data_IF_900749885557
#
_entry.id   IF_900749885557
#
_cell.length_a   1.000
_cell.length_b   1.000
_cell.length_c   1.000
_cell.angle_alpha   90.00
_cell.angle_beta   90.00
_cell.angle_gamma   90.00
#
_symmetry.space_group_name_H-M   'P 1'
#
loop_
_entity.id
_entity.type
_entity.pdbx_description
1 polymer ?
#
# COMPACT_ATOMS: atom_id res chain seq x y z
N UNK A 1 43.04 -9.61 -56.33
CA UNK A 1 42.52 -9.56 -55.03
C UNK A 1 41.78 -8.92 -54.55
N UNK A 2 40.55 -9.83 -53.85
CA UNK A 2 39.23 -9.20 -53.44
C UNK A 2 39.49 -9.56 -51.75
N UNK A 3 39.45 -8.17 -51.01
CA UNK A 3 39.20 -8.67 -49.51
C UNK A 3 37.60 -9.01 -49.36
N UNK A 4 37.14 -9.99 -48.84
CA UNK A 4 36.45 -10.05 -47.96
C UNK A 4 36.15 -9.97 -47.27
N UNK A 5 35.44 -8.26 -46.36
CA UNK A 5 35.60 -8.10 -45.12
C UNK A 5 33.53 -8.86 -44.93
N UNK A 6 33.80 -10.16 -43.81
CA UNK A 6 32.86 -10.61 -42.82
C UNK A 6 32.97 -9.51 -42.06
N UNK A 7 31.63 -8.94 -42.26
CA UNK A 7 31.15 -8.03 -40.68
C UNK A 7 30.46 -8.69 -40.17
N UNK A 8 31.30 -9.42 -39.27
CA UNK A 8 30.44 -10.36 -38.03
C UNK A 8 29.43 -9.19 -37.18
N UNK A 9 28.09 -9.25 -37.67
CA UNK A 9 27.24 -8.24 -37.14
C UNK A 9 26.21 -9.31 -36.03
N UNK A 10 27.56 -9.34 -34.83
CA UNK A 10 26.72 -9.70 -33.63
C UNK A 10 25.08 -9.35 -33.23
N UNK A 11 24.19 -9.50 -33.68
CA UNK A 11 22.96 -9.88 -32.91
C UNK A 11 22.94 -9.80 -31.93
N UNK A 12 22.88 -8.82 -31.02
CA UNK A 12 22.61 -8.98 -29.59
C UNK A 12 20.93 -9.16 -29.19
N UNK A 13 20.78 -10.40 -29.39
CA UNK A 13 19.24 -11.01 -29.21
C UNK A 13 19.18 -11.14 -27.92
N UNK A 14 18.70 -10.13 -26.86
CA UNK A 14 18.44 -9.55 -25.93
C UNK A 14 17.57 -10.82 -25.05
N UNK A 15 18.43 -12.33 -25.15
CA UNK A 15 17.75 -13.66 -24.30
C UNK A 15 17.26 -12.62 -22.86
N UNK A 16 16.31 -12.33 -22.90
CA UNK A 16 16.14 -12.00 -20.82
C UNK A 16 16.27 -13.14 -20.25
N UNK A 17 17.36 -13.12 -19.84
CA UNK A 17 17.58 -14.70 -19.02
C UNK A 17 16.89 -15.09 -17.61
N UNK A 18 15.72 -15.58 -17.88
CA UNK A 18 14.69 -15.95 -16.78
C UNK A 18 15.19 -16.58 -15.66
N UNK A 19 16.40 -16.68 -15.48
CA UNK A 19 17.34 -17.25 -14.53
C UNK A 19 17.64 -16.69 -13.79
N UNK A 20 17.84 -15.12 -13.43
CA UNK A 20 18.81 -14.57 -12.76
C UNK A 20 17.65 -14.02 -11.81
N UNK A 21 18.57 -13.38 -11.08
CA UNK A 21 17.76 -12.78 -9.39
C UNK A 21 17.78 -11.51 -9.88
N UNK A 22 16.52 -11.14 -9.96
CA UNK A 22 15.72 -9.48 -10.03
C UNK A 22 16.73 -8.90 -8.96
N UNK A 23 17.35 -7.53 -9.37
CA UNK A 23 18.42 -6.63 -8.78
C UNK A 23 17.52 -5.65 -7.75
N UNK A 24 17.42 -5.14 -6.82
CA UNK A 24 17.48 -3.93 -6.52
C UNK A 24 18.85 -2.95 -5.91
N UNK A 25 19.16 -1.27 -6.55
CA UNK A 25 20.08 -0.95 -6.20
C UNK A 25 21.93 -1.80 -6.76
N UNK A 26 21.43 -2.44 -7.92
CA UNK A 26 22.64 -3.23 -8.15
C UNK A 26 22.72 -4.77 -7.45
N UNK A 27 22.22 -4.88 -6.37
CA UNK A 27 22.08 -6.05 -5.52
C UNK A 27 21.05 -6.86 -5.77
N UNK A 28 21.31 -8.51 -6.02
CA UNK A 28 20.53 -9.55 -6.07
C UNK A 28 19.39 -9.68 -5.14
N UNK A 29 18.67 -9.52 -5.28
CA UNK A 29 17.20 -9.74 -4.32
C UNK A 29 16.81 -11.24 -3.65
N UNK A 30 17.47 -11.69 -2.75
CA UNK A 30 16.86 -13.48 -2.22
C UNK A 30 15.95 -13.65 -1.79
N UNK A 31 15.37 -12.24 -1.16
CA UNK A 31 13.51 -12.62 -0.53
C UNK A 31 13.19 -11.28 -0.16
N UNK A 32 11.43 -11.05 -0.65
CA UNK A 32 10.94 -10.30 -0.59
C UNK A 32 9.75 -10.19 0.83
N UNK A 33 10.21 -9.53 1.92
CA UNK A 33 8.80 -9.76 2.81
C UNK A 33 7.57 -8.83 2.46
N UNK A 34 6.40 -8.92 2.27
CA UNK A 34 5.38 -8.08 2.37
C UNK A 34 4.78 -8.23 4.16
N UNK A 35 4.21 -7.73 4.64
CA UNK A 35 3.92 -8.07 6.28
C UNK A 35 2.86 -6.66 6.08
N UNK A 36 1.58 -7.13 6.45
CA UNK A 36 0.49 -6.67 7.13
C UNK A 36 0.57 -6.34 8.91
N UNK A 37 -0.36 -5.42 9.23
CA UNK A 37 0.21 -5.74 10.77
C UNK A 37 -1.40 -4.76 11.47
N UNK A 38 -2.25 -5.24 12.04
CA UNK A 38 -3.73 -4.92 12.74
C UNK A 38 -3.22 -5.21 14.30
N UNK A 39 -3.16 -3.91 14.74
CA UNK A 39 -3.05 -4.20 16.23
C UNK A 39 -3.89 -3.02 17.06
N UNK A 40 -4.31 -3.08 18.43
CA UNK A 40 -4.91 -2.34 19.24
C UNK A 40 -4.69 -2.42 20.64
N UNK A 41 -4.07 -1.44 21.40
CA UNK A 41 -4.01 -2.03 22.99
C UNK A 41 -5.32 -1.04 23.85
N UNK A 42 -5.87 -1.62 24.45
CA UNK A 42 -6.95 -0.88 25.47
C UNK A 42 -6.48 -0.70 27.45
N UNK A 43 -6.32 0.78 27.07
CA UNK A 43 -6.19 0.51 28.98
C UNK A 43 -7.25 0.60 29.75
N UNK A 44 -7.44 0.23 30.50
CA UNK A 44 -8.70 0.36 31.42
C UNK A 44 -8.08 0.69 32.60
N UNK A 45 -8.81 0.98 34.20
CA UNK A 45 -8.26 1.11 35.48
C UNK A 45 -7.86 -0.48 36.23
N UNK A 46 -8.59 -1.71 35.87
CA UNK A 46 -8.23 -2.98 36.15
C UNK A 46 -7.15 -4.03 35.29
N UNK A 47 -6.21 -2.55 34.39
CA UNK A 47 -4.99 -3.27 33.48
C UNK A 47 -5.15 -3.17 32.38
N UNK A 48 -4.37 -3.46 31.04
CA UNK A 48 -4.18 -3.43 30.14
C UNK A 48 -4.25 -4.72 29.25
N UNK A 49 -4.87 -4.77 27.75
CA UNK A 49 -4.89 -5.64 27.21
C UNK A 49 -4.75 -5.33 25.45
N UNK A 50 -3.79 -6.22 24.81
CA UNK A 50 -3.77 -5.73 23.46
C UNK A 50 -4.07 -6.94 22.58
N UNK A 51 -4.72 -6.81 21.59
CA UNK A 51 -4.60 -7.61 20.46
C UNK A 51 -4.04 -7.39 19.45
N UNK A 52 -3.25 -8.25 18.43
CA UNK A 52 -2.22 -8.28 17.25
C UNK A 52 -2.86 -9.30 16.41
N UNK A 53 -2.79 -8.79 14.67
CA UNK A 53 -2.89 -10.00 13.63
C UNK A 53 -1.43 -8.99 12.79
N UNK A 54 -1.21 -10.30 12.41
CA UNK A 54 -0.47 -10.02 11.32
C UNK A 54 -0.39 -10.99 10.25
N UNK A 55 -0.75 -10.59 8.68
CA UNK A 55 0.16 -11.35 7.86
C UNK A 55 1.27 -11.39 7.10
N UNK A 56 2.10 -12.11 6.93
CA UNK A 56 3.52 -12.07 6.34
C UNK A 56 3.32 -13.25 4.69
N UNK A 57 3.50 -12.58 4.07
CA UNK A 57 4.12 -13.18 2.75
C UNK A 57 5.10 -12.56 1.89
N UNK A 58 5.91 -14.04 2.19
CA UNK A 58 7.25 -14.21 1.70
C UNK A 58 7.23 -14.77 0.21
N UNK A 59 8.22 -14.19 -0.47
CA UNK A 59 8.50 -14.57 -1.87
C UNK A 59 10.41 -14.72 -1.78
N UNK A 60 10.81 -15.72 -2.43
CA UNK A 60 11.96 -16.34 -2.42
C UNK A 60 12.53 -16.48 -3.33
N UNK A 61 13.73 -16.29 -3.87
CA UNK A 61 14.24 -17.01 -5.35
C UNK A 61 14.92 -18.43 -4.76
N UNK A 62 14.54 -19.37 -5.75
CA UNK A 62 14.57 -20.51 -5.63
C UNK A 62 15.63 -20.88 -6.61
N UNK A 63 17.00 -20.92 -6.07
CA UNK A 63 18.08 -21.16 -6.86
C UNK A 63 18.19 -22.89 -7.89
N UNK A 64 17.03 -23.52 -7.74
CA UNK A 64 17.03 -24.82 -8.91
C UNK A 64 16.02 -24.71 -9.32
N UNK A 65 14.96 -23.88 -9.51
CA UNK A 65 14.29 -23.76 -10.46
C UNK A 65 14.02 -22.35 -11.25
N UNK A 66 15.38 -21.53 -10.79
CA UNK A 66 15.78 -20.27 -11.04
C UNK A 66 14.70 -18.61 -11.18
N UNK A 67 13.75 -19.32 -10.25
CA UNK A 67 12.82 -18.39 -10.42
C UNK A 67 12.59 -17.54 -8.77
N UNK A 68 11.39 -16.67 -8.93
CA UNK A 68 10.71 -16.45 -7.47
C UNK A 68 9.05 -17.34 -7.59
N UNK A 69 9.09 -17.62 -6.20
CA UNK A 69 8.20 -18.46 -5.46
C UNK A 69 7.37 -17.99 -4.07
N UNK A 70 6.56 -17.95 -3.93
CA UNK A 70 5.84 -17.56 -3.00
C UNK A 70 6.48 -18.93 -1.90
N UNK A 71 7.31 -18.28 -0.92
CA UNK A 71 7.94 -19.21 -0.12
C UNK A 71 6.96 -19.86 1.42
N UNK A 72 6.34 -18.47 1.73
CA UNK A 72 5.36 -19.08 2.74
C UNK A 72 4.35 -17.72 3.12
N UNK A 73 2.88 -17.94 3.14
CA UNK A 73 1.64 -17.21 3.41
C UNK A 73 1.17 -17.57 5.06
N UNK A 74 1.41 -16.87 6.12
CA UNK A 74 0.98 -17.16 7.34
C UNK A 74 0.25 -16.07 7.94
N UNK A 75 -0.60 -16.09 9.05
CA UNK A 75 -1.01 -15.23 10.24
C UNK A 75 -0.89 -15.89 11.26
N UNK A 76 -0.35 -14.85 11.34
CA UNK A 76 -0.21 -14.71 13.13
C UNK A 76 -1.43 -13.77 14.03
N UNK A 77 -1.72 -14.34 14.79
CA UNK A 77 -2.91 -13.75 16.09
C UNK A 77 -2.34 -13.58 17.28
N UNK A 78 -1.89 -12.54 17.90
CA UNK A 78 -1.22 -12.64 19.29
C UNK A 78 -2.07 -11.71 20.00
N UNK A 79 -2.54 -12.06 21.25
CA UNK A 79 -3.40 -11.68 22.00
C UNK A 79 -2.36 -11.74 23.82
N UNK A 80 -2.51 -10.61 24.20
CA UNK A 80 -1.91 -9.94 25.94
C UNK A 80 -3.21 -9.64 26.26
N UNK A 81 -2.67 -9.88 28.02
CA UNK A 81 -3.36 -9.17 29.15
C UNK A 81 -2.69 -9.16 30.27
N UNK A 82 -2.64 -7.82 31.07
CA UNK A 82 -2.48 -7.60 32.32
C UNK A 82 -3.48 -7.36 32.61
N UNK A 83 -3.37 -7.92 34.42
CA UNK A 83 -4.15 -7.38 35.40
C UNK A 83 -3.27 -6.35 36.29
N UNK A 84 -4.11 -5.60 37.29
CA UNK A 84 -3.41 -4.84 38.26
C UNK A 84 -2.88 -6.50 39.13
N UNK A 85 -2.16 -6.44 39.76
CA UNK A 85 -1.21 -7.36 41.10
C UNK A 85 -1.44 -8.46 39.84
N UNK A 86 -1.40 -8.71 38.92
CA UNK A 86 -0.85 -10.24 38.09
C UNK A 86 0.06 -10.25 36.90
N UNK A 87 0.81 -11.05 36.77
CA UNK A 87 1.84 -11.43 35.47
C UNK A 87 1.35 -10.66 33.89
N UNK A 88 1.90 -10.38 33.38
CA UNK A 88 1.64 -10.48 31.93
C UNK A 88 1.37 -11.47 31.34
N UNK A 89 0.43 -12.30 30.76
CA UNK A 89 -0.18 -13.48 29.75
C UNK A 89 -0.34 -12.91 28.40
N UNK A 90 0.21 -13.85 27.84
CA UNK A 90 0.38 -13.67 26.40
C UNK A 90 0.28 -15.20 25.94
N UNK A 91 -1.15 -14.95 24.66
CA UNK A 91 -0.89 -15.98 23.40
C UNK A 91 -0.51 -15.59 22.08
N UNK A 92 0.01 -16.74 21.48
CA UNK A 92 0.13 -16.74 20.21
C UNK A 92 0.07 -18.09 19.37
N UNK A 93 -0.89 -17.19 18.44
CA UNK A 93 -1.07 -18.76 17.52
C UNK A 93 -1.03 -18.08 16.08
N UNK A 94 -0.10 -18.89 15.31
CA UNK A 94 0.41 -18.71 14.22
C UNK A 94 -0.65 -20.26 12.96
N UNK A 95 -1.12 -19.32 11.85
CA UNK A 95 -1.15 -20.60 10.89
C UNK A 95 -0.77 -20.55 9.85
N UNK A 96 -0.27 -21.57 9.15
CA UNK A 96 -0.11 -21.28 7.91
C UNK A 96 -0.72 -21.22 6.58
N UNK A 97 -1.46 -20.37 5.79
CA UNK A 97 -2.54 -20.40 4.77
C UNK A 97 -1.97 -20.96 3.23
N UNK A 98 -0.79 -20.67 3.02
CA UNK A 98 -0.16 -21.32 1.99
C UNK A 98 1.45 -21.62 1.95
N UNK A 99 1.95 -22.07 1.08
CA UNK A 99 3.10 -21.98 1.23
C UNK A 99 4.08 -23.17 -0.27
N UNK A 100 5.04 -22.80 -0.85
CA UNK A 100 5.71 -23.47 -1.76
C UNK A 100 5.01 -22.94 -3.49
N UNK A 101 4.15 -21.89 -3.36
CA UNK A 101 3.51 -21.29 -4.77
C UNK A 101 4.44 -20.96 -5.67
N UNK A 102 3.89 -21.16 -6.78
CA UNK A 102 4.20 -20.36 -8.31
C UNK A 102 3.78 -18.97 -8.15
N UNK A 103 4.04 -17.54 -8.56
CA UNK A 103 4.00 -16.58 -8.74
C UNK A 103 4.58 -16.23 -9.80
N UNK A 104 3.59 -15.18 -10.14
CA UNK A 104 3.77 -14.22 -11.71
C UNK A 104 5.43 -13.67 -11.58
N UNK A 105 6.67 -14.13 -12.00
CA UNK A 105 7.52 -13.30 -11.83
C UNK A 105 7.87 -11.45 -12.29
N UNK A 106 6.83 -11.56 -13.46
CA UNK A 106 6.36 -10.28 -13.72
C UNK A 106 6.08 -9.14 -13.31
N UNK A 107 5.04 -10.37 -11.81
CA UNK A 107 4.70 -8.95 -11.19
C UNK A 107 5.51 -8.88 -10.03
N UNK A 108 6.57 -9.45 -9.43
CA UNK A 108 7.26 -9.36 -8.72
C UNK A 108 8.61 -8.50 -9.03
N UNK A 109 8.77 -8.76 -10.44
CA UNK A 109 10.09 -7.51 -10.85
C UNK A 109 9.31 -6.24 -10.97
N UNK A 110 7.84 -5.97 -11.56
CA UNK A 110 7.27 -4.92 -11.81
C UNK A 110 7.31 -3.98 -10.20
N UNK A 111 6.81 -4.84 -9.60
CA UNK A 111 6.76 -4.30 -7.90
C UNK A 111 8.11 -3.85 -7.70
N UNK A 112 9.22 -4.44 -7.89
CA UNK A 112 10.54 -4.07 -7.41
C UNK A 112 10.94 -3.08 -8.48
N UNK A 113 10.54 -2.74 -9.52
CA UNK A 113 11.36 -1.68 -10.41
C UNK A 113 10.35 -0.37 -9.95
N UNK A 114 9.18 -0.53 -9.74
CA UNK A 114 8.15 0.65 -8.88
C UNK A 114 8.57 1.17 -7.34
N UNK A 115 9.16 0.35 -6.87
CA UNK A 115 9.43 0.62 -5.58
C UNK A 115 11.10 1.75 -5.86
N UNK A 116 12.02 1.43 -6.75
CA UNK A 116 13.04 2.14 -7.24
C UNK A 116 12.19 3.36 -7.84
N UNK A 117 11.39 4.08 -8.30
CA UNK A 117 10.90 5.30 -8.95
C UNK A 117 10.67 6.09 -7.64
N UNK A 118 11.56 6.45 -6.93
CA UNK A 118 11.03 7.68 -5.85
C UNK A 118 9.82 8.75 -6.09
N UNK A 119 9.65 9.15 -7.15
CA UNK A 119 8.37 10.35 -7.34
C UNK A 119 7.79 10.01 -8.95
N UNK A 120 6.69 9.65 -8.98
CA UNK A 120 6.03 10.15 -10.10
C UNK A 120 4.95 10.79 -10.31
N UNK A 121 5.09 11.85 -10.97
CA UNK A 121 3.81 12.89 -11.17
C UNK A 121 2.68 12.04 -11.39
N UNK A 122 1.49 12.74 -10.35
CA UNK A 122 0.47 12.36 -9.95
C UNK A 122 -0.88 13.16 -10.88
N UNK A 123 -1.42 12.06 -11.27
CA UNK A 123 -3.05 12.64 -12.15
C UNK A 123 -3.82 11.38 -11.89
N UNK A 124 -5.11 11.62 -12.64
CA UNK A 124 -6.41 10.46 -12.34
C UNK A 124 -5.50 9.34 -13.08
N UNK A 125 -4.96 9.61 -14.79
CA UNK A 125 -4.21 9.01 -15.84
C UNK A 125 -3.33 7.82 -14.76
N UNK A 126 -2.83 8.46 -13.72
CA UNK A 126 -1.98 7.73 -13.54
C UNK A 126 -2.34 6.78 -11.94
N UNK A 127 -3.45 6.34 -11.84
CA UNK A 127 -4.48 5.89 -10.56
C UNK A 127 -4.78 4.62 -11.24
N UNK A 128 -4.64 4.53 -12.71
CA UNK A 128 -5.47 3.62 -13.54
C UNK A 128 -7.04 3.20 -13.21
N UNK A 129 -7.59 3.78 -13.29
CA UNK A 129 -8.98 3.77 -12.91
C UNK A 129 -10.28 4.78 -13.94
N UNK A 130 -11.23 3.22 -13.99
CA UNK A 130 -11.82 3.54 -14.67
C UNK A 130 -13.03 4.61 -14.96
N UNK A 131 -13.51 5.76 -15.84
CA UNK A 131 -14.34 6.89 -15.52
C UNK A 131 -15.23 6.02 -14.85
N UNK A 132 -15.89 4.90 -15.09
CA UNK A 132 -17.29 4.26 -14.82
C UNK A 132 -17.03 3.98 -13.17
N UNK A 133 -16.00 3.26 -12.94
CA UNK A 133 -15.51 2.80 -11.61
C UNK A 133 -15.23 3.73 -10.32
N UNK A 134 -14.77 4.74 -11.14
CA UNK A 134 -14.77 6.72 -10.27
C UNK A 134 -16.21 6.89 -9.95
N UNK A 135 -16.96 7.23 -10.58
CA UNK A 135 -18.15 7.67 -10.77
C UNK A 135 -19.32 6.94 -9.54
N UNK A 136 -18.90 5.47 -10.03
CA UNK A 136 -19.09 4.48 -9.09
C UNK A 136 -18.81 4.64 -7.56
N UNK A 137 -17.30 4.68 -7.18
CA UNK A 137 -16.59 5.27 -5.98
C UNK A 137 -17.26 6.68 -5.64
N UNK A 138 -17.72 7.47 -6.58
CA UNK A 138 -17.91 8.79 -5.77
C UNK A 138 -19.37 9.27 -6.06
N UNK A 139 -20.45 8.56 -6.03
CA UNK A 139 -21.72 8.34 -6.51
C UNK A 139 -22.41 8.93 -4.57
N UNK A 140 -23.84 9.52 -4.25
CA UNK A 140 -24.30 10.41 -3.59
C UNK A 140 -23.93 9.03 -2.65
N UNK A 141 -25.08 7.73 -2.23
CA UNK A 141 -24.29 7.08 -1.35
C UNK A 141 -23.36 6.49 -0.84
N UNK A 142 -22.13 6.56 -1.44
CA UNK A 142 -21.05 6.06 -1.21
C UNK A 142 -20.59 7.59 -0.63
N UNK A 143 -20.82 8.31 -0.97
CA UNK A 143 -20.41 10.18 -0.07
C UNK A 143 -20.96 10.02 1.23
N UNK A 144 -22.36 9.92 1.55
CA UNK A 144 -23.16 9.61 2.64
C UNK A 144 -22.28 8.94 3.41
N UNK A 145 -21.39 7.86 3.00
CA UNK A 145 -21.55 6.99 3.87
C UNK A 145 -19.75 6.79 4.82
N UNK A 146 -19.20 7.52 3.53
CA UNK A 146 -17.94 7.85 3.92
C UNK A 146 -17.96 9.77 4.83
N UNK A 147 -19.08 10.51 4.60
CA UNK A 147 -19.28 11.40 5.21
C UNK A 147 -19.81 10.56 7.05
N UNK A 148 -20.54 9.64 7.50
CA UNK A 148 -21.09 9.08 8.26
C UNK A 148 -19.59 8.28 8.99
N UNK A 149 -18.86 7.63 8.07
CA UNK A 149 -17.78 7.03 8.94
C UNK A 149 -16.70 7.82 9.21
N UNK A 150 -16.76 8.81 8.81
CA UNK A 150 -15.52 10.05 9.52
C UNK A 150 -16.49 11.32 10.31
N UNK A 151 -17.50 11.29 10.55
CA UNK A 151 -18.73 12.23 11.72
C UNK A 151 -18.65 13.45 10.90
N UNK A 152 -18.22 13.40 9.74
CA UNK A 152 -18.55 14.48 8.81
C UNK A 152 -20.34 15.25 7.79
N UNK A 153 -21.18 13.92 8.56
CA UNK A 153 -22.47 13.98 8.04
C UNK A 153 -23.14 14.94 8.58
N UNK A 154 -22.50 16.21 9.00
CA UNK A 154 -23.32 17.17 10.02
C UNK A 154 -23.37 18.35 8.66
N UNK A 155 -21.98 18.11 7.77
CA UNK A 155 -21.59 19.07 6.78
C UNK A 155 -22.81 18.92 5.70
N UNK A 156 -23.36 17.72 5.71
CA UNK A 156 -24.48 17.35 4.06
C UNK A 156 -26.25 18.22 4.75
N UNK A 157 -26.34 17.65 5.96
CA UNK A 157 -27.27 18.16 6.70
C UNK A 157 -27.68 19.58 6.89
N UNK A 158 -26.53 20.40 6.88
CA UNK A 158 -26.38 21.98 7.37
C UNK A 158 -26.51 22.41 6.01
N UNK A 159 -26.22 21.92 5.00
CA UNK A 159 -26.62 22.42 3.33
C UNK A 159 -27.59 21.98 2.67
N UNK A 160 -27.84 23.57 2.16
CA UNK A 160 -29.78 23.44 1.30
C UNK A 160 -29.00 22.39 -0.12
N UNK A 161 -30.48 21.61 -0.36
CA UNK A 161 -30.46 20.46 -1.20
C UNK A 161 -29.65 21.05 -2.53
N UNK A 162 -29.80 22.56 -2.98
CA UNK A 162 -29.08 22.75 -4.53
C UNK A 162 -27.48 22.99 -4.03
N UNK A 163 -27.39 23.27 -2.58
CA UNK A 163 -25.71 22.93 -2.30
C UNK A 163 -25.80 21.43 -2.29
N UNK A 164 -25.99 20.92 -1.71
CA UNK A 164 -25.47 19.27 -1.84
C UNK A 164 -25.84 18.90 -3.00
N UNK A 165 -26.55 18.87 -4.09
CA UNK A 165 -26.60 18.62 -5.19
C UNK A 165 -25.53 18.97 -6.24
N UNK A 166 -24.73 20.75 -5.99
CA UNK A 166 -23.78 21.31 -6.64
C UNK A 166 -22.44 20.11 -6.04
N UNK A 167 -22.51 20.01 -4.76
CA UNK A 167 -21.25 18.84 -4.25
C UNK A 167 -21.21 17.70 -4.83
N UNK A 168 -22.17 16.91 -4.86
CA UNK A 168 -22.57 15.84 -5.20
C UNK A 168 -21.98 15.56 -7.22
N UNK A 169 -22.20 16.58 -7.69
CA UNK A 169 -22.20 16.68 -9.11
C UNK A 169 -20.37 17.22 -9.48
N UNK A 170 -20.02 18.52 -8.50
CA UNK A 170 -18.73 18.09 -8.17
C UNK A 170 -17.23 17.64 -7.68
N UNK A 171 -17.93 16.69 -7.04
CA UNK A 171 -17.38 15.42 -6.73
C UNK A 171 -16.86 14.01 -7.88
N UNK A 172 -17.76 14.50 -8.89
CA UNK A 172 -17.49 12.94 -9.85
C UNK A 172 -16.59 13.97 -11.04
N UNK A 173 -16.08 15.33 -10.77
CA UNK A 173 -15.35 15.62 -11.65
C UNK A 173 -13.89 15.02 -11.17
N UNK A 174 -12.98 14.93 -12.32
CA UNK A 174 -11.80 14.24 -12.13
C UNK A 174 -10.73 15.21 -12.04
N UNK A 175 -11.29 16.77 -12.57
CA UNK A 175 -10.49 17.80 -12.47
C UNK A 175 -10.18 18.18 -10.79
N UNK A 176 -11.55 18.24 -9.53
CA UNK A 176 -11.31 18.12 -8.32
C UNK A 176 -10.37 17.37 -7.75
N UNK A 177 -10.76 16.23 -8.41
CA UNK A 177 -10.08 14.79 -7.79
C UNK A 177 -8.59 14.84 -8.20
N UNK A 178 -8.10 15.64 -9.18
CA UNK A 178 -6.65 16.02 -9.50
C UNK A 178 -6.30 16.93 -8.87
N UNK A 179 -6.47 18.25 -7.79
CA UNK A 179 -6.42 18.93 -7.12
C UNK A 179 -6.28 18.03 -6.00
N UNK A 180 -6.93 17.28 -5.33
CA UNK A 180 -6.63 16.55 -3.91
C UNK A 180 -5.29 15.48 -4.40
N UNK A 181 -4.82 14.83 -5.35
CA UNK A 181 -4.13 14.19 -5.67
C UNK A 181 -2.97 15.19 -5.58
N UNK A 182 -2.99 16.23 -6.00
CA UNK A 182 -1.63 17.45 -5.60
C UNK A 182 -1.65 17.94 -4.16
N UNK A 183 -2.58 18.08 -3.84
CA UNK A 183 -2.37 18.10 -2.12
C UNK A 183 -2.12 17.14 -1.21
N UNK A 184 -2.42 15.77 -1.58
CA UNK A 184 -1.70 14.67 -0.88
C UNK A 184 -0.20 14.67 -1.25
N UNK A 185 0.12 14.94 -2.61
CA UNK A 185 1.52 14.83 -2.64
C UNK A 185 2.68 15.87 -1.85
N UNK A 186 1.74 17.09 -1.54
CA UNK A 186 2.78 18.10 -0.62
C UNK A 186 2.74 17.68 0.82
N UNK A 187 2.26 16.51 0.90
CA UNK A 187 1.55 16.46 2.69
C UNK A 187 3.04 15.80 3.15
N UNK A 188 3.54 16.58 3.90
CA UNK A 188 5.06 16.21 4.80
C UNK A 188 4.45 15.40 6.14
N UNK A 189 5.61 14.70 6.56
CA UNK A 189 5.32 14.00 7.17
C UNK A 189 5.04 13.94 8.66
N UNK A 190 3.31 13.82 8.89
CA UNK A 190 2.68 13.84 9.67
C UNK A 190 2.68 12.75 10.75
N UNK A 191 3.71 12.68 11.60
CA UNK A 191 3.32 11.27 12.29
C UNK A 191 2.08 11.16 13.42
N UNK A 192 1.36 10.42 13.25
CA UNK A 192 0.18 10.36 14.64
C UNK A 192 0.52 9.67 15.07
N UNK A 193 0.89 9.65 16.55
CA UNK A 193 0.45 8.48 17.58
C UNK A 193 -0.53 8.56 17.71
N UNK A 194 -0.42 6.88 17.79
CA UNK A 194 -1.90 6.26 18.32
C UNK A 194 -1.49 5.10 19.22
N UNK A 195 -2.42 4.27 19.50
CA UNK A 195 -2.48 2.37 20.82
C UNK A 195 -3.10 1.94 19.64
N UNK A 196 -3.11 2.18 18.49
CA UNK A 196 -3.07 1.07 17.02
C UNK A 196 -1.77 1.15 16.63
N UNK A 197 -2.04 0.08 16.04
CA UNK A 197 -0.53 -0.13 15.09
C UNK A 197 -1.65 -0.68 13.36
N UNK A 198 -1.20 0.17 12.50
CA UNK A 198 -1.73 -0.65 11.20
C UNK A 198 -1.10 0.23 10.62
N UNK A 199 0.16 -0.95 9.52
CA UNK A 199 0.60 -0.61 8.97
C UNK A 199 0.90 -2.25 7.95
N UNK A 200 1.11 -1.41 6.58
CA UNK A 200 2.28 -2.39 5.82
C UNK A 200 3.62 -1.98 5.30
N UNK A 201 4.32 -3.05 5.59
CA UNK A 201 5.36 -3.25 5.49
C UNK A 201 6.21 -4.19 4.27
N UNK A 202 6.96 -3.40 3.45
CA UNK A 202 7.17 -4.02 2.36
C UNK A 202 9.20 -4.26 2.53
N UNK A 203 9.63 -5.29 2.70
CA UNK A 203 11.45 -5.30 3.18
C UNK A 203 11.81 -6.42 1.81
N UNK A 204 12.62 -5.46 1.19
CA UNK A 204 13.61 -6.42 -0.44
C UNK A 204 15.12 -6.72 0.89
N UNK A 205 15.33 -7.79 0.97
CA UNK A 205 16.54 -8.71 1.39
C UNK A 205 17.33 -8.88 0.48
N UNK A 206 18.28 -8.51 0.22
CA UNK A 206 19.23 -8.98 -0.52
C UNK A 206 20.63 -9.29 0.36
N UNK A 207 21.44 -10.24 -0.35
CA UNK A 207 22.87 -10.72 0.54
C UNK A 207 23.33 -10.20 1.42
N UNK A 208 23.77 -9.09 1.64
CA UNK A 208 24.20 -8.47 2.22
C UNK A 208 23.04 -7.15 2.97
N UNK A 209 21.87 -6.95 2.46
CA UNK A 209 21.46 -5.76 2.79
C UNK A 209 20.11 -5.57 3.14
N UNK A 210 19.11 -5.03 3.70
CA UNK A 210 17.25 -4.72 3.43
C UNK A 210 17.18 -3.05 3.54
N UNK A 211 16.49 -2.87 2.63
CA UNK A 211 15.41 -1.90 2.23
C UNK A 211 14.16 -2.13 2.73
N UNK A 212 13.42 -1.25 3.54
CA UNK A 212 12.57 -1.27 4.06
C UNK A 212 11.62 -0.04 3.79
N UNK A 213 10.37 -0.36 3.34
CA UNK A 213 9.12 0.48 2.69
C UNK A 213 8.10 0.69 3.74
N UNK A 214 7.10 1.46 4.54
CA UNK A 214 6.32 1.31 5.56
C UNK A 214 5.28 2.43 5.41
N UNK A 215 3.75 1.49 4.96
CA UNK A 215 2.60 2.39 4.51
C UNK A 215 1.69 2.60 5.83
N UNK A 216 1.66 3.94 5.99
CA UNK A 216 1.10 3.83 7.43
C UNK A 216 -0.45 4.34 6.80
N UNK A 217 -1.59 3.81 8.11
CA UNK A 217 -2.97 4.31 8.25
C UNK A 217 -3.57 5.57 8.18
N UNK A 218 -2.69 6.78 8.18
CA UNK A 218 -3.24 7.89 8.71
C UNK A 218 -2.98 8.75 7.10
N UNK A 219 -2.25 8.10 6.51
CA UNK A 219 -2.72 8.55 4.56
C UNK A 219 -3.07 7.51 4.06
N UNK A 220 -3.97 8.40 3.45
CA UNK A 220 -4.68 7.84 2.12
C UNK A 220 -4.35 7.19 1.25
N UNK A 221 -5.10 5.46 1.06
CA UNK A 221 -4.13 5.14 -0.02
C UNK A 221 -2.90 4.50 0.21
N UNK A 222 -2.06 4.50 1.66
CA UNK A 222 -0.81 4.22 2.22
C UNK A 222 0.30 5.15 1.28
N UNK A 223 -0.30 6.67 0.80
CA UNK A 223 0.73 6.88 0.29
C UNK A 223 1.26 8.36 0.82
N UNK A 224 2.46 8.64 1.39
CA UNK A 224 3.48 8.05 0.28
C UNK A 224 3.94 6.39 1.31
N UNK A 225 4.50 5.98 0.43
CA UNK A 225 5.58 4.99 1.18
C UNK A 225 6.99 5.35 1.70
N UNK A 226 7.61 5.11 3.00
CA UNK A 226 8.67 5.79 3.50
C UNK A 226 9.67 4.46 3.07
N UNK A 227 10.32 5.11 2.51
CA UNK A 227 12.16 3.52 2.95
C UNK A 227 12.50 4.62 3.73
N UNK A 228 12.67 3.47 4.65
CA UNK A 228 13.15 3.82 6.13
C UNK A 228 15.05 3.76 5.86
N UNK A 229 15.58 4.74 6.11
CA UNK A 229 17.06 4.50 6.02
C UNK A 229 17.35 5.62 6.77
N UNK A 230 18.09 4.50 8.29
CA UNK A 230 18.85 5.62 9.13
C UNK A 230 17.74 6.19 10.04
N UNK A 231 18.00 7.26 10.25
CA UNK A 231 17.56 8.59 10.89
C UNK A 231 16.47 9.26 10.10
N UNK A 232 15.97 9.28 8.74
CA UNK A 232 15.36 9.99 8.05
C UNK A 232 14.79 9.27 7.19
N UNK A 233 13.48 8.97 6.89
CA UNK A 233 12.63 8.58 6.07
C UNK A 233 12.55 9.01 4.91
N UNK A 234 12.33 8.23 3.85
CA UNK A 234 12.48 8.76 2.47
C UNK A 234 10.59 8.80 1.89
N UNK A 235 10.10 9.77 1.64
CA UNK A 235 8.72 9.64 0.69
C UNK A 235 9.22 9.19 -0.47
N UNK A 236 8.42 8.02 -0.86
CA UNK A 236 8.13 7.45 -2.19
C UNK A 236 6.57 7.38 -2.47
N UNK A 237 6.31 8.44 -3.62
CA UNK A 237 4.87 8.62 -4.06
C UNK A 237 4.92 8.08 -5.62
N UNK A 238 4.29 7.02 -5.10
CA UNK A 238 4.33 5.89 -6.67
C UNK A 238 3.12 5.07 -6.08
N UNK A 239 1.40 5.30 -7.18
CA UNK A 239 0.02 4.63 -6.55
C UNK A 239 0.67 3.19 -7.58
N UNK A 240 1.59 2.45 -8.23
CA UNK A 240 1.91 1.87 -9.07
C UNK A 240 2.37 0.67 -7.97
N UNK A 241 3.03 0.77 -6.82
CA UNK A 241 3.49 0.35 -5.79
C UNK A 241 1.86 -0.83 -5.55
N UNK A 242 1.16 0.21 -4.92
CA UNK A 242 -0.38 -0.58 -4.54
C UNK A 242 -1.29 -1.31 -5.41
N UNK A 243 -1.00 -1.43 -6.68
CA UNK A 243 -1.51 -1.78 -8.02
C UNK A 243 -1.30 -3.02 -7.98
N UNK A 244 0.59 -3.32 -7.82
CA UNK A 244 1.13 -4.21 -7.95
C UNK A 244 0.94 -5.09 -6.99
N UNK A 245 0.79 -4.94 -5.37
CA UNK A 245 0.89 -5.32 -4.65
C UNK A 245 -0.56 -6.31 -4.60
N UNK A 246 -1.72 -5.20 -4.83
CA UNK A 246 -3.13 -5.65 -4.90
C UNK A 246 -3.38 -6.87 -5.63
N UNK A 247 -2.46 -6.93 -6.80
CA UNK A 247 -2.56 -8.34 -7.85
C UNK A 247 -1.10 -9.64 -7.57
N UNK A 248 -0.32 -9.26 -6.48
CA UNK A 248 1.09 -10.40 -6.05
C UNK A 248 0.02 -10.90 -4.89
N UNK A 249 -1.09 -9.85 -3.78
CA UNK A 249 -0.89 -10.42 -2.56
C UNK A 249 -2.96 -11.26 -2.40
N UNK A 250 -3.07 -12.55 -1.80
CA UNK A 250 -3.91 -13.22 -1.95
C UNK A 250 -5.26 -12.01 -1.54
N UNK A 251 -6.39 -12.15 -1.34
CA UNK A 251 -7.74 -11.55 -1.45
C UNK A 251 -8.01 -11.26 0.30
N UNK A 252 -7.35 -12.36 0.98
CA UNK A 252 -7.80 -12.05 2.35
C UNK A 252 -6.75 -11.54 3.04
N UNK A 253 -5.46 -11.23 2.02
CA UNK A 253 -4.60 -10.76 3.11
C UNK A 253 -4.93 -9.56 4.06
N UNK A 254 -4.32 -9.18 5.25
CA UNK A 254 -4.46 -8.26 5.35
C UNK A 254 -4.15 -6.26 5.41
N UNK A 255 -5.41 -5.77 5.59
CA UNK A 255 -4.78 -4.30 4.76
C UNK A 255 -4.88 -3.97 3.40
N UNK A 256 -5.56 -5.07 2.70
CA UNK A 256 -5.68 -4.93 1.52
C UNK A 256 -6.80 -3.87 0.98
N UNK A 257 -7.79 -3.83 1.68
CA UNK A 257 -8.68 -2.49 1.33
C UNK A 257 -8.09 -1.19 1.45
N UNK A 258 -6.90 -1.31 1.97
CA UNK A 258 -6.33 0.27 2.21
C UNK A 258 -5.40 0.88 1.52
N UNK A 259 -5.16 0.18 0.67
CA UNK A 259 -4.10 0.21 -0.52
C UNK A 259 -5.46 -0.31 -2.11
N UNK A 260 -6.61 -0.14 -2.12
CA UNK A 260 -7.31 -0.25 -3.27
C UNK A 260 -7.42 1.08 -3.37
N UNK A 261 -8.06 1.29 -4.54
CA UNK A 261 -8.44 2.63 -5.30
C UNK A 261 -9.31 3.61 -4.06
N UNK A 262 -10.66 2.40 -3.66
CA UNK A 262 -11.31 2.90 -2.77
C UNK A 262 -11.47 3.19 -1.61
N UNK A 263 -9.98 2.98 -1.03
CA UNK A 263 -9.46 3.61 0.16
C UNK A 263 -8.39 5.37 -0.31
N UNK A 264 -7.71 5.81 -1.52
CA UNK A 264 -8.18 6.48 -2.36
C UNK A 264 -9.06 7.85 -2.65
N UNK A 265 -10.28 7.13 -2.97
CA UNK A 265 -11.43 7.37 -2.92
C UNK A 265 -12.07 8.14 -1.38
N UNK A 266 -12.08 7.23 -0.78
CA UNK A 266 -13.04 7.28 0.68
C UNK A 266 -12.00 8.94 1.08
N UNK A 267 -10.39 8.69 1.17
CA UNK A 267 -9.62 10.04 1.42
C UNK A 267 -9.99 11.23 0.69
N UNK A 268 -9.97 10.96 -0.66
CA UNK A 268 -10.84 12.32 -1.23
C UNK A 268 -12.15 12.55 -1.37
N UNK A 269 -12.95 12.07 -0.91
CA UNK A 269 -13.90 12.28 -0.58
C UNK A 269 -13.97 12.80 1.06
N UNK A 270 -13.11 12.57 1.68
CA UNK A 270 -13.19 13.28 3.18
C UNK A 270 -12.46 14.36 3.15
N UNK A 271 -11.48 15.01 1.76
CA UNK A 271 -10.78 16.23 2.11
C UNK A 271 -11.75 17.01 1.55
N UNK A 272 -12.57 16.44 0.25
CA UNK A 272 -13.47 17.81 -0.09
C UNK A 272 -14.65 17.58 0.66
N UNK A 273 -15.40 16.93 1.55
CA UNK A 273 -16.15 17.31 2.61
C UNK A 273 -15.28 18.41 3.62
N UNK A 274 -14.32 18.30 3.94
CA UNK A 274 -13.36 19.16 4.51
C UNK A 274 -12.91 20.48 4.16
N UNK A 275 -12.68 20.77 2.56
CA UNK A 275 -12.75 21.67 1.49
C UNK A 275 -13.62 23.01 1.42
N UNK A 276 -15.11 22.17 2.07
CA UNK A 276 -16.25 22.62 1.94
C UNK A 276 -15.79 23.61 2.97
N UNK A 277 -15.11 24.82 2.89
CA UNK A 277 -15.40 26.07 3.83
C UNK A 277 -16.88 26.17 4.33
N UNK A 278 -16.84 26.39 5.39
CA UNK A 278 -17.62 27.27 6.17
C UNK A 278 -17.64 28.10 5.67
N UNK A 279 -18.42 28.84 4.61
CA UNK A 279 -18.51 29.63 3.60
C UNK A 279 -20.55 29.67 4.54
N UNK A 280 -20.45 30.65 5.91
CA UNK A 280 -21.52 31.17 6.84
C UNK A 280 -20.98 32.44 6.06
#
# INVERSE_FOLDING_TARGET
MKKLYIILGVLVISFTSFGQKILYQNKPIDSILIQSTLGKTKFSKAGQSYRKKQDEYIISFDDKSEKYGLEIYRRTKLKGRYRKNEEWTEAEREKIIYRNKNIDNELVLNLIEELSVKYRKVSYSDVNLSLEKFRKLTRKSKVKKVAKENDLKWKLNRATDKMNEFFFEKIKDTVQFNKFLIELSKKEDTYVITDAIDKIKIEIVTTNNSYVFEGYNYYPYRQPWFLIEGNKDKPVFNFRINQFLIKLLPKRFLLTSSIKESALLNGYIKWALDEKKINQ
#
